data_IF_692015080087
#
_entry.id   IF_692015080087
#
_cell.length_a   1.000
_cell.length_b   1.000
_cell.length_c   1.000
_cell.angle_alpha   90.00
_cell.angle_beta   90.00
_cell.angle_gamma   90.00
#
_symmetry.space_group_name_H-M   'P 1'
#
loop_
_entity.id
_entity.type
_entity.pdbx_description
1 polymer ?
#
# COMPACT_ATOMS: atom_id res chain seq x y z
N UNK A 1 -39.55 -24.97 55.86
CA UNK A 1 -40.12 -24.19 54.80
C UNK A 1 -39.25 -23.62 54.63
N UNK A 2 -38.96 -23.69 53.28
CA UNK A 2 -38.04 -22.85 52.44
C UNK A 2 -38.37 -22.07 51.53
N UNK A 3 -38.23 -20.49 51.99
CA UNK A 3 -38.20 -19.24 50.79
C UNK A 3 -38.32 -19.37 49.34
N UNK A 4 -39.07 -19.07 48.43
CA UNK A 4 -38.52 -19.25 47.21
C UNK A 4 -37.83 -18.48 46.90
N UNK A 5 -36.51 -18.55 45.96
CA UNK A 5 -35.62 -17.54 45.54
C UNK A 5 -36.41 -16.96 44.18
N UNK A 6 -36.53 -15.51 44.64
CA UNK A 6 -36.73 -14.69 43.51
C UNK A 6 -35.93 -14.53 42.24
N UNK A 7 -36.59 -14.73 41.29
CA UNK A 7 -36.15 -14.80 39.88
C UNK A 7 -34.99 -13.44 39.59
N UNK A 8 -33.58 -14.08 39.30
CA UNK A 8 -32.70 -12.99 38.34
C UNK A 8 -33.39 -12.53 37.50
N UNK A 9 -33.33 -11.07 37.29
CA UNK A 9 -33.92 -10.40 36.08
C UNK A 9 -32.97 -10.58 34.69
N UNK A 10 -33.34 -11.24 33.37
CA UNK A 10 -32.68 -11.56 32.63
C UNK A 10 -31.51 -9.88 31.87
N UNK A 11 -30.73 -10.01 31.89
CA UNK A 11 -29.87 -9.03 31.92
C UNK A 11 -29.38 -8.27 29.96
N UNK A 12 -30.82 -9.10 29.55
CA UNK A 12 -31.11 -8.34 28.11
C UNK A 12 -32.03 -7.27 27.93
N UNK A 13 -32.67 -6.83 28.86
CA UNK A 13 -33.53 -5.64 28.80
C UNK A 13 -32.68 -4.66 28.92
N UNK A 14 -32.65 -3.67 27.25
CA UNK A 14 -32.02 -2.41 27.49
C UNK A 14 -32.50 -1.47 28.89
N UNK A 15 -31.61 -1.22 29.66
CA UNK A 15 -31.83 -0.32 30.97
C UNK A 15 -32.29 1.42 29.60
N UNK A 16 -33.60 1.65 30.21
CA UNK A 16 -33.92 2.99 29.66
C UNK A 16 -32.92 4.11 29.99
N UNK A 17 -31.81 3.92 29.68
CA UNK A 17 -31.07 5.54 29.53
C UNK A 17 -31.22 6.83 29.38
N UNK A 18 -31.11 8.04 29.75
CA UNK A 18 -31.75 9.11 29.85
C UNK A 18 -31.25 9.07 28.09
N UNK A 19 -32.27 9.40 26.97
CA UNK A 19 -31.90 9.49 25.84
C UNK A 19 -30.68 10.01 25.22
N UNK A 20 -29.53 9.96 25.03
CA UNK A 20 -28.47 10.48 24.11
C UNK A 20 -28.92 12.04 23.17
N UNK A 21 -28.79 12.84 23.33
CA UNK A 21 -28.91 14.31 22.62
C UNK A 21 -28.74 13.99 21.32
N UNK A 22 -29.13 14.33 20.48
CA UNK A 22 -28.95 13.93 19.06
C UNK A 22 -27.43 14.25 18.78
N UNK A 23 -27.24 13.31 17.50
CA UNK A 23 -25.94 13.29 16.74
C UNK A 23 -25.57 15.04 16.69
N UNK A 24 -25.15 15.91 16.93
CA UNK A 24 -24.78 17.18 15.82
C UNK A 24 -24.70 16.83 14.46
N UNK A 25 -25.71 17.82 13.61
CA UNK A 25 -25.62 17.77 12.60
C UNK A 25 -24.24 18.30 11.91
N UNK A 26 -23.37 17.68 10.61
CA UNK A 26 -22.27 18.18 10.48
C UNK A 26 -22.29 19.70 9.97
N UNK A 27 -21.63 20.57 9.82
CA UNK A 27 -21.63 22.18 9.27
C UNK A 27 -21.44 21.77 8.07
N UNK A 28 -21.21 23.06 7.42
CA UNK A 28 -20.48 23.04 6.16
C UNK A 28 -19.17 22.61 5.94
N UNK A 29 -18.66 21.90 4.79
CA UNK A 29 -17.09 21.99 4.40
C UNK A 29 -16.52 22.84 4.79
N UNK A 30 -15.32 22.88 5.09
CA UNK A 30 -14.26 24.34 5.09
C UNK A 30 -13.53 24.19 3.74
N UNK A 31 -13.70 25.32 3.67
CA UNK A 31 -13.39 25.34 2.06
C UNK A 31 -11.40 24.46 2.54
N UNK A 32 -10.41 24.33 1.74
CA UNK A 32 -9.19 24.00 1.81
C UNK A 32 -8.19 23.91 0.43
N UNK A 33 -7.56 24.58 0.62
CA UNK A 33 -6.16 24.70 -0.67
C UNK A 33 -5.36 23.45 -0.45
N UNK A 34 -4.78 23.03 -1.38
CA UNK A 34 -3.43 22.11 -0.99
C UNK A 34 -1.89 22.94 -1.08
N UNK A 35 -1.61 23.21 -0.50
CA UNK A 35 -0.17 23.58 -0.66
C UNK A 35 0.33 23.97 -1.96
N UNK A 36 0.91 25.53 -2.51
CA UNK A 36 1.13 25.22 -4.16
C UNK A 36 2.61 24.87 -4.00
N UNK A 37 2.86 24.43 -5.22
CA UNK A 37 4.38 23.58 -5.28
C UNK A 37 4.82 24.12 -6.58
N UNK A 38 6.04 24.26 -6.64
CA UNK A 38 7.11 24.43 -8.00
C UNK A 38 7.74 23.51 -8.54
N UNK A 39 7.62 23.39 -10.03
CA UNK A 39 8.44 22.13 -10.62
C UNK A 39 9.45 22.95 -11.11
N UNK A 40 10.62 22.25 -11.24
CA UNK A 40 11.81 22.84 -11.50
C UNK A 40 12.90 21.38 -12.29
N UNK A 41 13.73 21.13 -13.01
CA UNK A 41 14.68 20.70 -13.64
C UNK A 41 15.98 21.06 -13.62
N UNK A 42 17.10 20.13 -12.80
CA UNK A 42 18.54 20.60 -13.13
C UNK A 42 19.22 20.27 -14.26
N UNK A 43 20.36 21.07 -14.59
CA UNK A 43 21.08 20.64 -15.83
C UNK A 43 21.27 19.37 -15.77
N UNK A 44 21.56 18.26 -14.82
CA UNK A 44 22.09 17.08 -15.06
C UNK A 44 20.69 16.00 -14.98
N UNK A 45 19.61 16.55 -15.17
CA UNK A 45 18.47 15.94 -15.68
C UNK A 45 17.34 15.97 -14.30
N UNK A 46 17.87 16.13 -13.04
CA UNK A 46 17.42 15.92 -11.24
C UNK A 46 15.85 16.93 -11.66
N UNK A 47 14.78 16.08 -11.54
CA UNK A 47 13.82 17.01 -11.08
C UNK A 47 13.65 17.13 -9.89
N UNK A 48 12.89 18.39 -9.32
CA UNK A 48 12.38 18.94 -8.07
C UNK A 48 10.88 19.21 -8.07
N UNK A 49 10.25 19.25 -7.14
CA UNK A 49 8.87 19.41 -6.68
C UNK A 49 9.12 20.32 -5.36
N UNK A 50 8.38 21.58 -5.01
CA UNK A 50 9.00 22.14 -3.89
C UNK A 50 7.66 22.55 -3.02
N UNK A 51 7.13 22.50 -2.37
CA UNK A 51 5.91 22.83 -1.90
C UNK A 51 6.42 24.17 -0.52
N UNK A 52 6.63 25.50 -0.65
CA UNK A 52 6.90 26.18 0.58
C UNK A 52 5.65 25.96 1.66
N UNK A 53 6.15 25.59 2.84
CA UNK A 53 5.20 25.02 4.15
C UNK A 53 6.28 26.04 5.22
N UNK A 54 5.43 27.16 5.72
CA UNK A 54 6.28 28.10 6.64
C UNK A 54 5.51 27.68 7.79
N UNK A 55 4.68 26.84 8.34
CA UNK A 55 3.53 26.61 9.73
C UNK A 55 4.57 26.08 10.75
N UNK A 56 5.53 25.34 10.41
CA UNK A 56 6.04 25.25 11.44
C UNK A 56 8.07 25.02 10.68
N UNK A 57 9.00 25.01 11.41
CA UNK A 57 10.02 25.01 11.18
C UNK A 57 10.68 23.85 10.76
N UNK A 58 10.35 22.49 9.88
CA UNK A 58 10.40 21.47 9.58
C UNK A 58 10.18 21.47 7.80
N UNK A 59 10.88 20.74 7.52
CA UNK A 59 11.07 19.87 6.05
C UNK A 59 11.33 18.89 6.38
N UNK A 60 10.54 18.61 5.10
CA UNK A 60 10.56 16.59 5.02
C UNK A 60 10.83 16.82 3.28
N UNK A 61 11.78 15.79 2.92
CA UNK A 61 12.05 15.68 1.40
C UNK A 61 12.01 14.00 1.33
N UNK A 62 11.65 13.93 -0.33
CA UNK A 62 11.21 12.46 -0.65
C UNK A 62 12.19 12.72 -1.87
N UNK A 63 13.35 11.99 -2.11
CA UNK A 63 13.88 11.10 -3.24
C UNK A 63 13.30 10.20 -3.68
N UNK A 64 12.61 9.70 -5.01
CA UNK A 64 11.54 9.69 -5.91
C UNK A 64 12.34 8.25 -6.75
N UNK A 65 12.94 7.70 -6.85
CA UNK A 65 13.65 6.95 -8.20
C UNK A 65 12.49 5.89 -8.64
N UNK A 66 13.15 5.87 -10.00
CA UNK A 66 12.12 4.90 -10.67
C UNK A 66 13.14 3.65 -10.63
N UNK A 67 12.93 2.84 -9.59
CA UNK A 67 13.85 1.63 -9.50
C UNK A 67 12.97 1.04 -8.04
N UNK A 68 11.68 1.00 -8.42
CA UNK A 68 10.86 -0.24 -7.71
C UNK A 68 10.59 -2.11 -8.05
N UNK A 69 10.29 -2.43 -7.46
CA UNK A 69 10.80 -4.14 -7.31
C UNK A 69 10.03 -4.63 -9.10
N UNK A 70 9.44 -3.86 -9.73
CA UNK A 70 8.82 -4.06 -10.94
C UNK A 70 10.01 -4.28 -11.83
N UNK A 71 11.28 -3.48 -11.75
CA UNK A 71 12.31 -3.46 -12.63
C UNK A 71 13.20 -4.65 -12.12
N UNK A 72 13.05 -5.76 -11.11
CA UNK A 72 14.21 -6.14 -10.68
C UNK A 72 14.14 -7.25 -12.15
N UNK A 73 15.47 -7.82 -12.45
CA UNK A 73 15.87 -8.67 -13.43
C UNK A 73 15.11 -10.19 -13.17
N UNK A 74 14.86 -10.82 -14.13
CA UNK A 74 14.70 -12.13 -14.10
C UNK A 74 15.24 -12.86 -13.18
N UNK A 75 14.96 -13.89 -12.21
CA UNK A 75 15.48 -14.39 -11.39
C UNK A 75 16.35 -13.43 -10.08
N UNK A 76 15.84 -12.07 -9.84
CA UNK A 76 16.67 -11.45 -9.01
C UNK A 76 15.54 -10.99 -8.38
N UNK A 77 14.55 -11.15 -8.26
CA UNK A 77 13.47 -10.79 -7.39
C UNK A 77 13.54 -10.10 -6.22
N UNK A 78 13.51 -9.28 -5.49
CA UNK A 78 13.74 -8.49 -4.47
C UNK A 78 15.06 -7.33 -4.56
N UNK A 79 15.78 -7.26 -5.57
CA UNK A 79 16.89 -6.98 -5.44
C UNK A 79 16.55 -4.97 -5.53
N UNK A 80 15.52 -4.94 -6.44
CA UNK A 80 15.18 -3.55 -5.66
C UNK A 80 14.93 -3.12 -4.35
N UNK A 81 13.78 -4.11 -3.33
CA UNK A 81 13.76 -3.91 -2.12
C UNK A 81 15.26 -3.85 -1.52
N UNK A 82 16.27 -5.29 -1.56
CA UNK A 82 17.60 -5.14 -0.98
C UNK A 82 18.32 -3.76 -1.20
N UNK A 83 18.17 -3.64 -2.58
CA UNK A 83 19.16 -1.86 -2.96
C UNK A 83 18.91 -1.28 -1.85
N UNK A 84 17.55 -0.79 -2.20
CA UNK A 84 16.78 0.21 -1.43
C UNK A 84 17.33 0.60 -0.08
N UNK A 85 16.98 -0.50 0.85
CA UNK A 85 17.61 -0.99 2.84
C UNK A 85 18.87 -0.66 2.37
N UNK A 86 19.26 -1.02 1.42
CA UNK A 86 21.16 -0.99 1.68
C UNK A 86 21.83 -0.04 1.49
N UNK A 87 21.06 1.48 0.92
CA UNK A 87 21.43 2.73 0.76
C UNK A 87 22.27 3.38 2.06
N UNK A 88 21.44 3.11 3.49
CA UNK A 88 21.93 3.73 4.59
C UNK A 88 22.67 2.99 5.47
N UNK A 89 23.35 1.76 5.23
CA UNK A 89 24.12 0.87 5.75
C UNK A 89 25.66 1.71 5.60
N UNK A 90 25.76 2.66 4.94
CA UNK A 90 27.48 2.87 4.42
C UNK A 90 27.18 3.93 3.37
N UNK A 91 28.26 4.67 3.06
CA UNK A 91 28.35 5.75 1.90
C UNK A 91 29.82 5.99 1.83
N UNK A 92 30.73 6.30 0.91
CA UNK A 92 31.99 6.80 0.72
C UNK A 92 32.63 7.20 1.39
N UNK A 93 31.78 8.25 2.71
CA UNK A 93 32.40 8.93 3.66
C UNK A 93 32.12 8.35 5.10
N UNK A 94 31.02 7.31 5.51
CA UNK A 94 30.50 6.88 6.47
C UNK A 94 30.23 4.98 6.30
N UNK A 95 30.39 4.44 7.98
CA UNK A 95 29.66 3.66 7.66
C UNK A 95 28.48 3.65 8.03
N UNK A 96 27.42 2.35 8.29
CA UNK A 96 26.65 2.49 8.55
C UNK A 96 26.10 3.19 10.04
N UNK A 97 27.23 2.66 11.17
CA UNK A 97 26.57 3.68 12.48
C UNK A 97 27.39 4.68 12.47
N UNK A 98 28.44 5.91 12.12
CA UNK A 98 29.01 6.83 11.77
C UNK A 98 27.69 7.43 10.82
N UNK A 99 27.17 7.26 10.10
CA UNK A 99 25.94 7.25 9.08
C UNK A 99 24.80 7.47 10.21
N UNK A 100 24.14 6.58 11.04
CA UNK A 100 23.24 6.43 12.22
C UNK A 100 23.25 7.62 13.44
N UNK A 101 24.68 7.71 13.77
CA UNK A 101 25.17 8.66 14.77
C UNK A 101 24.72 9.91 13.95
N UNK A 102 25.59 10.34 12.81
CA UNK A 102 25.34 11.81 12.17
C UNK A 102 23.71 12.45 12.02
N UNK A 103 22.72 11.03 11.25
CA UNK A 103 21.73 11.70 11.47
C UNK A 103 20.65 12.19 12.53
N UNK A 104 20.85 11.09 13.87
CA UNK A 104 20.60 11.32 15.16
C UNK A 104 21.35 13.24 15.47
N UNK A 105 22.38 12.90 15.52
CA UNK A 105 22.96 14.09 15.88
C UNK A 105 22.03 15.65 15.58
N UNK A 106 21.79 15.31 14.18
CA UNK A 106 21.49 16.73 13.63
C UNK A 106 19.59 16.68 13.61
N UNK A 107 19.17 15.37 14.88
CA UNK A 107 17.31 15.42 14.87
C UNK A 107 16.89 15.37 13.94
N UNK A 108 17.40 14.55 12.90
CA UNK A 108 16.81 14.11 11.33
C UNK A 108 16.13 12.83 11.68
N UNK A 109 15.29 12.60 10.86
CA UNK A 109 14.79 10.96 10.53
C UNK A 109 15.10 10.70 8.81
N UNK A 110 15.76 9.61 8.75
CA UNK A 110 16.34 9.46 7.52
C UNK A 110 15.68 7.51 7.17
N UNK A 111 15.23 8.01 5.81
CA UNK A 111 14.55 5.82 5.79
C UNK A 111 14.64 5.68 4.43
N UNK A 112 15.05 4.14 3.90
CA UNK A 112 14.89 3.94 2.39
C UNK A 112 14.30 2.97 2.44
N UNK A 113 13.10 2.46 1.26
CA UNK A 113 12.76 1.47 0.85
C UNK A 113 11.90 1.52 -0.84
N UNK A 114 11.87 0.53 -1.45
CA UNK A 114 11.08 0.31 -2.56
C UNK A 114 9.62 -0.26 -2.42
N UNK A 115 9.02 0.22 -2.91
CA UNK A 115 8.01 -0.16 -3.49
C UNK A 115 7.32 -0.99 -4.65
N UNK A 116 6.77 -1.51 -5.82
CA UNK A 116 6.33 -2.20 -6.81
C UNK A 116 6.92 -0.72 -8.25
N UNK A 117 6.48 0.45 -7.65
CA UNK A 117 6.88 0.75 -8.74
C UNK A 117 8.00 2.50 -8.48
N UNK A 118 8.39 2.54 -7.42
CA UNK A 118 9.86 3.39 -6.88
C UNK A 118 10.04 3.02 -5.74
N UNK A 119 11.64 3.39 -5.87
CA UNK A 119 12.23 3.13 -4.18
C UNK A 119 12.08 4.72 -3.87
N UNK A 120 12.31 4.83 -2.74
CA UNK A 120 12.02 6.27 -2.15
C UNK A 120 12.99 6.23 -1.18
N UNK A 121 13.63 7.13 -0.81
CA UNK A 121 15.11 7.83 0.22
C UNK A 121 14.10 9.15 1.30
N UNK A 122 13.36 8.67 2.18
CA UNK A 122 12.98 9.86 2.81
C UNK A 122 14.00 10.38 3.90
N UNK A 123 13.86 11.71 3.85
CA UNK A 123 14.76 12.68 5.42
C UNK A 123 13.33 13.93 6.02
N UNK A 124 13.26 13.49 7.36
CA UNK A 124 12.87 14.73 7.74
C UNK A 124 13.85 15.31 8.64
N UNK A 125 13.74 16.47 9.13
CA UNK A 125 14.65 17.37 9.78
C UNK A 125 14.13 18.83 10.03
N UNK A 126 14.51 19.52 10.93
CA UNK A 126 13.93 21.24 10.94
C UNK A 126 15.07 22.05 10.27
N UNK A 127 14.36 23.29 9.87
CA UNK A 127 14.92 23.50 8.68
C UNK A 127 16.17 24.62 8.88
N UNK A 128 16.42 24.98 10.15
CA UNK A 128 18.11 25.15 10.45
C UNK A 128 19.34 23.89 9.85
N UNK A 129 18.52 23.07 9.98
CA UNK A 129 19.80 21.52 9.60
C UNK A 129 19.39 21.23 8.62
N UNK A 130 18.37 21.90 7.45
CA UNK A 130 18.40 21.09 6.51
C UNK A 130 19.66 20.79 5.37
N UNK A 131 20.48 21.35 5.40
CA UNK A 131 21.71 21.80 4.32
C UNK A 131 22.72 20.43 4.87
N UNK A 132 22.93 20.44 6.40
CA UNK A 132 23.44 19.63 6.60
C UNK A 132 23.16 18.08 6.91
N UNK A 133 21.78 18.04 6.43
CA UNK A 133 20.56 16.69 6.46
C UNK A 133 20.77 16.06 5.09
N UNK A 134 20.90 17.28 4.45
CA UNK A 134 20.40 16.92 2.82
C UNK A 134 21.77 16.63 2.24
N UNK A 135 22.93 16.80 2.46
CA UNK A 135 24.43 16.36 2.55
C UNK A 135 24.50 14.92 2.61
N UNK A 136 23.64 14.36 3.83
CA UNK A 136 23.67 12.76 3.97
C UNK A 136 22.93 12.29 3.14
N UNK A 137 21.89 12.72 2.48
CA UNK A 137 20.64 12.18 1.78
C UNK A 137 21.58 12.22 0.30
N UNK A 138 22.40 13.18 0.45
CA UNK A 138 23.03 13.53 -1.46
C UNK A 138 23.97 12.23 -1.19
N UNK A 139 24.90 11.97 -0.13
CA UNK A 139 25.81 10.71 -0.18
C UNK A 139 24.57 9.14 -0.11
N UNK A 140 23.88 8.74 0.53
CA UNK A 140 22.72 7.90 0.24
C UNK A 140 22.81 7.56 -0.63
N UNK A 141 21.73 8.64 -1.51
CA UNK A 141 21.50 8.47 -3.20
C UNK A 141 22.69 8.51 -4.05
N UNK A 142 23.70 9.18 -3.92
CA UNK A 142 24.80 9.17 -5.02
C UNK A 142 26.10 8.27 -4.97
N UNK A 143 26.32 8.20 -3.48
CA UNK A 143 27.09 7.38 -3.19
C UNK A 143 27.39 6.28 -2.09
N UNK A 144 26.50 5.46 -2.19
CA UNK A 144 26.28 4.44 -1.34
C UNK A 144 27.71 3.25 -1.42
N UNK A 145 28.17 3.16 -0.29
CA UNK A 145 29.37 1.89 -0.10
C UNK A 145 28.75 0.19 -0.59
N UNK A 146 27.70 0.28 0.18
CA UNK A 146 27.04 -1.21 -0.31
C UNK A 146 28.49 -2.20 0.47
N UNK A 147 28.57 -2.15 2.21
CA UNK A 147 29.20 -2.58 2.62
C UNK A 147 29.18 -4.43 2.52
N UNK A 148 29.69 -6.04 1.82
CA UNK A 148 29.81 -7.03 1.74
C UNK A 148 28.84 -7.07 2.90
N UNK A 149 29.75 -7.06 4.09
CA UNK A 149 29.06 -7.16 5.15
C UNK A 149 27.22 -6.92 5.57
N UNK A 150 26.84 -5.93 5.76
CA UNK A 150 25.72 -5.21 5.75
C UNK A 150 24.51 -5.73 4.72
N UNK A 151 24.92 -5.78 3.24
CA UNK A 151 24.32 -6.41 2.35
C UNK A 151 23.54 -7.84 2.43
N UNK A 152 24.94 -8.80 3.28
CA UNK A 152 24.71 -9.97 3.54
C UNK A 152 23.43 -10.21 4.81
N UNK A 153 24.17 -9.13 6.08
CA UNK A 153 23.23 -8.58 7.16
C UNK A 153 21.60 -8.94 6.91
N UNK A 154 21.65 -7.81 5.73
CA UNK A 154 20.42 -7.78 5.07
C UNK A 154 19.12 -8.88 4.40
N UNK A 155 19.90 -9.26 3.82
CA UNK A 155 19.94 -10.66 2.84
C UNK A 155 18.98 -11.76 4.32
N UNK A 156 20.49 -11.83 4.81
CA UNK A 156 19.87 -13.04 6.09
C UNK A 156 18.44 -12.42 6.47
N UNK A 157 18.34 -11.12 6.88
CA UNK A 157 17.07 -10.71 7.69
C UNK A 157 15.97 -11.33 7.07
N UNK A 158 15.85 -10.60 5.14
CA UNK A 158 15.10 -11.12 4.83
C UNK A 158 14.64 -12.76 4.57
N UNK A 159 15.49 -13.52 4.33
CA UNK A 159 15.71 -14.86 4.49
C UNK A 159 15.13 -15.33 5.74
N UNK A 160 15.08 -14.35 6.82
CA UNK A 160 14.55 -14.92 8.05
C UNK A 160 12.72 -14.17 8.41
N UNK A 161 12.73 -13.05 7.48
CA UNK A 161 11.25 -12.64 7.21
C UNK A 161 10.38 -13.80 6.54
N UNK A 162 11.07 -14.16 5.55
CA UNK A 162 10.64 -15.76 4.91
C UNK A 162 10.17 -16.45 5.14
N UNK A 163 11.16 -17.09 6.25
CA UNK A 163 10.64 -17.82 7.46
C UNK A 163 8.97 -17.94 8.32
N UNK A 164 9.50 -16.59 8.48
CA UNK A 164 8.03 -15.90 9.61
C UNK A 164 6.83 -15.43 8.60
N UNK A 165 7.14 -15.37 7.43
CA UNK A 165 5.70 -15.49 6.60
C UNK A 165 4.94 -16.53 6.47
N UNK A 166 5.76 -17.78 6.75
CA UNK A 166 5.66 -19.37 6.42
C UNK A 166 4.70 -19.44 7.65
N UNK A 167 4.63 -19.06 8.81
CA UNK A 167 4.36 -19.18 10.20
C UNK A 167 2.59 -18.31 10.51
N UNK A 168 2.72 -17.08 9.54
CA UNK A 168 1.91 -16.11 9.84
C UNK A 168 0.60 -16.53 8.51
N UNK A 169 -0.87 -16.86 8.85
CA UNK A 169 -1.64 -17.25 7.77
C UNK A 169 -1.48 -16.25 6.76
N UNK A 170 -1.65 -14.67 7.53
CA UNK A 170 -1.86 -13.47 6.74
C UNK A 170 -0.88 -13.60 5.80
N UNK A 171 0.20 -12.99 5.64
CA UNK A 171 1.16 -13.26 4.81
C UNK A 171 1.63 -14.71 3.71
N UNK A 172 0.88 -15.74 4.07
CA UNK A 172 0.81 -17.03 3.36
C UNK A 172 -0.70 -16.29 2.37
N UNK A 173 -1.59 -16.22 3.04
CA UNK A 173 -2.83 -15.96 1.98
C UNK A 173 -2.35 -14.89 1.32
N UNK A 174 -1.78 -13.69 1.24
CA UNK A 174 -1.10 -12.79 0.59
C UNK A 174 -0.35 -13.11 -0.76
N UNK A 175 0.94 -14.01 -0.45
CA UNK A 175 2.00 -14.50 -1.04
C UNK A 175 1.21 -15.24 -2.03
N UNK A 176 0.07 -15.84 -1.74
CA UNK A 176 -0.61 -16.86 -2.21
C UNK A 176 -1.51 -16.50 -3.72
N UNK A 177 -2.39 -15.77 -2.87
CA UNK A 177 -3.36 -14.42 -3.61
C UNK A 177 -2.53 -13.92 -4.83
N UNK A 178 -1.43 -13.38 -4.73
CA UNK A 178 -0.71 -12.88 -5.32
C UNK A 178 -0.27 -13.28 -6.58
N UNK A 179 0.44 -14.50 -6.56
CA UNK A 179 0.48 -15.96 -7.19
C UNK A 179 -0.75 -16.46 -8.13
N UNK A 180 -1.73 -16.64 -6.95
CA UNK A 180 -3.39 -17.23 -7.41
C UNK A 180 -3.80 -15.91 -8.93
N UNK A 181 -3.59 -14.74 -8.67
CA UNK A 181 -3.95 -14.14 -9.62
C UNK A 181 -2.89 -13.80 -10.82
N UNK A 182 -1.46 -13.67 -10.60
CA UNK A 182 -0.83 -13.01 -11.87
C UNK A 182 0.22 -14.40 -12.37
N UNK A 183 -0.25 -15.59 -11.43
CA UNK A 183 0.58 -16.36 -11.87
C UNK A 183 2.43 -16.53 -11.56
N UNK A 184 2.88 -17.78 -11.54
CA UNK A 184 4.20 -17.71 -11.08
C UNK A 184 5.11 -17.37 -11.94
N UNK A 185 5.48 -16.60 -13.41
CA UNK A 185 6.00 -16.52 -14.86
C UNK A 185 5.79 -14.71 -14.38
N UNK A 186 5.02 -14.11 -13.96
CA UNK A 186 4.89 -12.71 -13.49
C UNK A 186 5.37 -12.14 -12.68
N UNK A 187 6.13 -11.15 -12.77
CA UNK A 187 7.06 -10.63 -11.44
C UNK A 187 5.84 -10.12 -10.37
N UNK A 188 4.52 -9.60 -11.02
CA UNK A 188 3.57 -9.20 -9.71
C UNK A 188 3.22 -10.39 -9.03
N UNK A 189 3.18 -11.52 -9.85
CA UNK A 189 3.02 -13.16 -8.63
C UNK A 189 3.74 -13.51 -7.82
N UNK A 190 4.57 -12.89 -7.83
CA UNK A 190 6.32 -13.31 -6.49
C UNK A 190 5.93 -12.07 -5.70
N UNK A 191 6.48 -12.23 -4.77
CA UNK A 191 6.80 -11.55 -3.24
C UNK A 191 7.93 -10.33 -4.19
N UNK A 192 7.36 -8.96 -3.65
CA UNK A 192 7.57 -7.63 -3.74
C UNK A 192 9.55 -7.61 -3.34
N UNK A 193 10.04 -8.06 -2.21
CA UNK A 193 11.16 -8.23 -1.61
C UNK A 193 11.67 -9.85 -1.98
N UNK A 194 11.55 -10.33 -3.20
CA UNK A 194 11.95 -11.66 -3.97
C UNK A 194 11.03 -12.73 -3.05
N UNK A 195 11.33 -14.15 -3.23
CA UNK A 195 11.26 -15.30 -2.63
C UNK A 195 12.36 -16.19 -2.57
N UNK A 196 12.61 -16.93 -1.60
CA UNK A 196 13.22 -17.47 -1.11
C UNK A 196 14.45 -17.89 -2.06
N UNK A 197 14.50 -19.04 -3.17
CA UNK A 197 15.73 -18.97 -4.04
C UNK A 197 16.35 -17.90 -4.76
N UNK A 198 15.24 -16.90 -5.29
CA UNK A 198 16.11 -15.31 -5.94
C UNK A 198 16.91 -14.73 -4.73
N UNK A 199 15.85 -14.89 -3.64
CA UNK A 199 17.20 -13.53 -2.05
C UNK A 199 18.16 -14.49 -1.90
N UNK A 200 18.63 -16.26 -1.83
CA UNK A 200 19.64 -16.96 -1.68
C UNK A 200 20.44 -16.62 -2.69
N UNK A 201 20.48 -16.26 -3.87
CA UNK A 201 21.17 -15.56 -4.90
C UNK A 201 21.69 -14.48 -5.15
N UNK A 202 21.20 -13.20 -4.77
CA UNK A 202 21.48 -11.85 -4.57
C UNK A 202 22.90 -11.71 -3.60
N UNK A 203 23.96 -10.77 -4.80
CA UNK A 203 25.35 -11.07 -4.15
C UNK A 203 25.27 -8.76 -4.18
N UNK A 204 26.01 -8.57 -3.33
CA UNK A 204 26.67 -7.38 -3.28
C UNK A 204 26.79 -6.57 -4.70
N UNK A 205 26.94 -7.52 -5.59
CA UNK A 205 27.56 -6.59 -6.82
C UNK A 205 26.38 -6.78 -7.62
N UNK A 206 25.26 -7.35 -7.45
CA UNK A 206 24.09 -7.19 -8.06
C UNK A 206 23.18 -6.03 -7.66
N UNK A 207 23.50 -5.78 -6.32
CA UNK A 207 23.11 -4.31 -5.46
C UNK A 207 23.76 -3.32 -6.46
N UNK A 208 25.06 -3.35 -6.30
CA UNK A 208 25.74 -2.10 -6.80
C UNK A 208 25.49 -1.38 -8.27
N UNK A 209 25.46 -3.46 -9.07
CA UNK A 209 25.08 -2.65 -10.40
C UNK A 209 23.22 -2.33 -10.42
N UNK A 210 22.71 -2.68 -10.25
CA UNK A 210 21.22 -2.16 -9.85
C UNK A 210 21.23 -0.54 -9.52
N UNK A 211 22.08 -0.53 -8.27
CA UNK A 211 22.08 1.00 -7.88
C UNK A 211 22.72 2.18 -9.14
N UNK A 212 23.79 1.31 -10.04
CA UNK A 212 24.61 2.15 -10.95
C UNK A 212 23.46 2.84 -11.99
N UNK A 213 22.68 1.73 -12.41
CA UNK A 213 21.74 1.68 -13.51
C UNK A 213 20.43 2.14 -13.12
N UNK A 214 19.89 2.71 -12.37
CA UNK A 214 18.68 2.79 -11.75
C UNK A 214 18.39 4.22 -10.98
N UNK A 215 19.72 4.26 -10.21
CA UNK A 215 19.71 5.50 -9.11
C UNK A 215 20.34 6.41 -9.76
N UNK A 216 19.83 7.24 -11.22
CA UNK A 216 20.52 8.71 -11.98
C UNK A 216 19.28 9.54 -11.40
N UNK A 217 20.21 10.88 -11.65
CA UNK A 217 19.29 12.46 -11.91
C UNK A 217 18.49 12.33 -12.74
N UNK A 218 18.62 11.53 -13.96
CA UNK A 218 17.19 11.56 -14.52
C UNK A 218 16.15 10.84 -14.23
N UNK A 219 16.41 9.57 -13.49
CA UNK A 219 15.33 8.88 -12.86
C UNK A 219 14.61 9.28 -11.64
N UNK A 220 15.60 10.74 -11.48
CA UNK A 220 15.31 10.78 -9.96
C UNK A 220 14.43 12.12 -10.02
N UNK A 221 13.11 12.13 -8.88
CA UNK A 221 12.73 13.50 -8.75
C UNK A 221 12.42 13.73 -7.58
N UNK A 222 13.06 14.73 -6.73
CA UNK A 222 13.33 15.16 -5.24
C UNK A 222 11.92 16.09 -4.87
N UNK A 223 11.29 15.76 -3.95
CA UNK A 223 10.11 16.54 -3.29
C UNK A 223 10.44 17.09 -1.94
N UNK A 224 10.17 18.25 -1.92
CA UNK A 224 10.71 18.68 -0.86
C UNK A 224 9.32 19.86 -0.45
N UNK A 225 9.04 19.91 1.03
CA UNK A 225 8.10 20.35 1.27
C UNK A 225 7.83 20.73 2.86
N UNK A 226 7.66 21.78 3.14
CA UNK A 226 8.07 22.72 4.21
C UNK A 226 9.31 24.11 4.05
N UNK A 227 9.58 24.59 5.54
CA UNK A 227 10.17 25.62 6.00
C UNK A 227 11.40 25.84 5.23
N UNK A 228 11.14 26.10 3.96
CA UNK A 228 12.09 26.08 2.79
C UNK A 228 11.67 26.90 1.39
N UNK A 229 12.21 27.84 1.00
CA UNK A 229 11.66 28.47 -0.30
C UNK A 229 12.22 27.35 -2.01
N UNK A 230 11.87 27.77 -2.86
CA UNK A 230 12.12 26.97 -4.09
C UNK A 230 13.50 27.33 -4.29
N UNK A 231 13.89 28.44 -4.90
CA UNK A 231 15.00 28.72 -4.26
C UNK A 231 16.00 28.75 -3.78
N UNK A 232 15.76 28.26 -2.48
CA UNK A 232 17.02 28.01 -1.29
C UNK A 232 16.95 25.84 -1.70
N UNK A 233 16.03 25.61 -2.20
CA UNK A 233 16.00 24.38 -2.36
C UNK A 233 16.54 23.66 -3.59
N UNK A 234 16.25 24.73 -4.65
CA UNK A 234 17.35 24.30 -5.97
C UNK A 234 18.94 24.89 -5.61
N UNK A 235 18.92 25.55 -5.19
CA UNK A 235 20.35 25.78 -4.44
C UNK A 235 21.29 25.05 -3.99
N UNK A 236 20.27 24.26 -3.08
CA UNK A 236 20.99 23.15 -2.24
C UNK A 236 21.35 21.74 -2.99
N UNK A 237 20.51 21.54 -3.65
CA UNK A 237 20.12 20.85 -4.98
C UNK A 237 21.39 20.82 -6.01
N UNK A 238 21.61 21.85 -6.55
CA UNK A 238 22.60 21.94 -7.35
C UNK A 238 23.82 21.97 -6.92
N UNK A 239 23.92 21.98 -5.63
CA UNK A 239 25.60 22.47 -4.85
C UNK A 239 25.92 20.37 -4.42
N UNK A 240 24.80 20.08 -4.06
CA UNK A 240 25.28 18.96 -3.57
C UNK A 240 25.11 17.24 -4.79
N UNK A 241 23.84 17.62 -5.10
CA UNK A 241 23.35 16.66 -6.24
C UNK A 241 23.48 16.79 -7.92
N UNK A 242 24.42 18.09 -8.32
CA UNK A 242 24.74 18.96 -9.50
C UNK A 242 25.33 18.23 -10.39
N UNK A 243 26.73 17.51 -9.70
CA UNK A 243 27.54 16.83 -9.69
C UNK A 243 27.54 14.88 -10.36
N UNK A 244 26.07 14.76 -9.66
CA UNK A 244 25.54 13.21 -10.04
C UNK A 244 25.07 13.32 -11.52
N UNK A 245 25.81 11.99 -11.54
CA UNK A 245 25.68 11.85 -13.70
C UNK A 245 25.17 10.35 -13.84
N UNK A 246 24.34 10.03 -14.85
CA UNK A 246 23.96 8.74 -14.91
C UNK A 246 22.79 9.20 -16.26
N UNK A 247 22.33 9.14 -16.99
CA UNK A 247 21.51 8.57 -18.00
C UNK A 247 20.14 7.83 -17.60
N UNK A 248 18.83 8.03 -18.25
CA UNK A 248 17.61 7.85 -17.92
C UNK A 248 17.77 5.92 -18.20
N UNK A 249 17.22 5.29 -17.08
CA UNK A 249 17.51 3.75 -17.05
C UNK A 249 16.25 3.64 -18.13
N UNK A 250 15.96 1.97 -18.94
CA UNK A 250 14.63 1.70 -19.34
C UNK A 250 13.75 1.43 -18.86
N UNK A 251 12.35 2.24 -18.74
CA UNK A 251 11.45 1.61 -17.99
C UNK A 251 11.01 0.60 -17.45
N UNK A 252 10.60 -0.21 -16.61
CA UNK A 252 10.09 -1.06 -16.24
C UNK A 252 8.90 -1.54 -16.81
N UNK A 253 9.11 -3.19 -17.63
CA UNK A 253 7.97 -3.61 -18.37
C UNK A 253 7.72 -4.93 -17.10
N UNK A 254 6.47 -4.84 -16.26
CA UNK A 254 5.68 -5.94 -15.81
C UNK A 254 4.59 -6.49 -16.26
N UNK A 255 4.73 -7.51 -16.28
CA UNK A 255 3.36 -8.47 -17.36
C UNK A 255 1.96 -8.21 -15.58
N UNK A 256 1.13 -7.60 -16.03
CA UNK A 256 0.41 -7.45 -15.26
C UNK A 256 -1.07 -7.90 -15.56
N UNK A 257 -1.16 -9.14 -16.33
CA UNK A 257 -2.53 -9.40 -16.74
C UNK A 257 -2.86 -10.50 -15.69
N UNK A 258 -4.04 -10.55 -15.54
CA UNK A 258 -4.51 -12.00 -15.32
C UNK A 258 -4.07 -13.39 -15.30
N UNK A 259 -3.41 -14.37 -14.76
CA UNK A 259 -3.38 -15.41 -14.99
C UNK A 259 -4.33 -16.76 -15.44
N UNK A 260 -4.90 -16.63 -14.62
CA UNK A 260 -6.04 -17.56 -14.25
C UNK A 260 -7.36 -16.72 -14.60
N UNK A 261 -7.99 -17.45 -15.60
CA UNK A 261 -9.06 -17.14 -16.55
C UNK A 261 -10.47 -17.74 -16.00
N UNK A 262 -10.19 -18.24 -14.38
CA UNK A 262 -11.46 -19.17 -14.20
C UNK A 262 -11.85 -19.07 -12.92
N UNK A 263 -12.71 -18.92 -12.22
CA UNK A 263 -12.65 -19.33 -10.63
C UNK A 263 -11.98 -20.20 -9.82
N UNK A 264 -11.17 -19.81 -9.13
CA UNK A 264 -11.03 -21.07 -8.39
C UNK A 264 -10.49 -21.06 -6.77
N UNK A 265 -10.81 -21.94 -5.55
CA UNK A 265 -10.40 -22.07 -4.73
C UNK A 265 -9.07 -22.15 -4.25
N UNK A 266 -7.99 -21.46 -4.20
CA UNK A 266 -6.46 -21.73 -3.15
C UNK A 266 -6.41 -22.26 -1.85
N UNK A 267 -6.28 -23.46 -1.37
CA UNK A 267 -6.36 -23.50 0.26
C UNK A 267 -4.95 -24.06 0.78
N UNK A 268 -4.56 -22.75 1.12
CA UNK A 268 -3.12 -23.16 1.93
C UNK A 268 -3.07 -23.88 3.25
N UNK A 269 -2.53 -24.92 3.07
CA UNK A 269 -2.84 -25.70 4.34
C UNK A 269 -1.95 -25.46 5.73
N UNK A 270 -2.72 -24.94 6.64
CA UNK A 270 -1.66 -24.56 7.70
C UNK A 270 -2.64 -25.19 8.96
N UNK A 271 -2.46 -26.99 9.43
CA UNK A 271 -3.01 -27.40 10.08
C UNK A 271 -3.14 -26.87 11.73
N UNK A 272 -2.35 -26.19 11.78
CA UNK A 272 -2.06 -25.63 12.94
C UNK A 272 -2.95 -24.10 13.51
N UNK A 273 -3.55 -23.61 12.23
CA UNK A 273 -3.91 -22.18 12.44
C UNK A 273 -5.60 -22.34 12.95
N UNK A 274 -6.03 -21.41 13.79
CA UNK A 274 -6.89 -21.56 14.27
C UNK A 274 -8.13 -20.51 13.51
N UNK A 275 -7.77 -19.79 12.55
CA UNK A 275 -8.42 -18.78 12.29
C UNK A 275 -8.24 -18.98 10.61
N UNK A 276 -8.88 -18.54 9.78
CA UNK A 276 -8.73 -18.75 8.08
C UNK A 276 -8.59 -17.41 7.68
N UNK A 277 -7.42 -17.56 7.36
CA UNK A 277 -7.32 -15.75 5.97
C UNK A 277 -7.80 -16.25 4.87
N UNK A 278 -8.38 -15.45 4.60
CA UNK A 278 -9.52 -15.02 3.31
C UNK A 278 -9.21 -13.83 2.20
N UNK A 279 -8.44 -13.96 1.04
CA UNK A 279 -8.65 -12.97 0.17
C UNK A 279 -9.12 -13.37 -1.36
N UNK A 280 -10.19 -12.53 -1.55
CA UNK A 280 -10.99 -12.24 -2.92
C UNK A 280 -10.66 -11.70 -3.55
N UNK A 281 -10.34 -11.84 -4.63
CA UNK A 281 -10.08 -10.90 -5.84
C UNK A 281 -9.85 -11.47 -7.23
N UNK A 282 -9.11 -10.43 -8.05
CA UNK A 282 -8.39 -10.39 -9.07
C UNK A 282 -7.79 -9.15 -9.69
N UNK A 283 -7.01 -9.45 -11.04
CA UNK A 283 -6.35 -8.04 -11.16
C UNK A 283 -7.35 -6.80 -11.55
N UNK A 284 -6.82 -5.90 -11.02
CA UNK A 284 -7.55 -4.47 -10.80
C UNK A 284 -7.45 -3.59 -12.30
N UNK A 285 -6.88 -2.25 -11.12
CA UNK A 285 -7.12 -0.94 -12.99
C UNK A 285 -5.54 -0.50 -12.37
N UNK A 286 -5.00 -0.38 -13.20
CA UNK A 286 -3.69 0.81 -13.11
C UNK A 286 -4.18 2.24 -12.16
N UNK A 287 -3.50 2.80 -11.67
CA UNK A 287 -4.11 4.39 -10.96
C UNK A 287 -4.20 5.61 -11.76
N UNK A 288 -3.80 5.24 -12.73
CA UNK A 288 -3.75 6.32 -14.26
C UNK A 288 -5.45 5.86 -14.48
N UNK A 289 -6.10 4.70 -13.94
CA UNK A 289 -7.42 4.83 -14.87
C UNK A 289 -8.07 6.01 -14.66
N UNK A 290 -9.13 6.71 -15.78
CA UNK A 290 -10.14 7.41 -15.50
C UNK A 290 -11.14 7.25 -14.40
N UNK A 291 -11.46 6.02 -14.46
CA UNK A 291 -12.69 5.66 -13.67
C UNK A 291 -12.07 5.71 -11.98
N UNK A 292 -10.80 6.32 -11.66
CA UNK A 292 -10.34 6.52 -10.42
C UNK A 292 -11.53 6.82 -9.31
N UNK A 293 -11.98 8.25 -9.32
CA UNK A 293 -12.85 8.94 -8.33
C UNK A 293 -13.89 7.77 -8.10
N UNK A 294 -15.08 7.39 -8.89
CA UNK A 294 -16.14 6.72 -8.68
C UNK A 294 -15.36 5.38 -8.07
N UNK A 295 -14.38 4.35 -8.48
CA UNK A 295 -13.91 3.57 -8.17
C UNK A 295 -13.64 3.42 -6.81
N UNK A 296 -12.78 4.56 -6.04
CA UNK A 296 -12.32 4.99 -4.65
C UNK A 296 -14.09 5.41 -3.99
N UNK A 297 -14.88 6.30 -4.26
CA UNK A 297 -16.06 6.02 -4.00
C UNK A 297 -16.64 4.74 -4.07
N UNK A 298 -16.93 3.66 -5.07
CA UNK A 298 -17.53 2.42 -4.90
C UNK A 298 -16.88 1.29 -3.92
N UNK A 299 -15.58 1.42 -3.53
CA UNK A 299 -14.85 0.65 -2.85
C UNK A 299 -14.62 1.51 -1.44
N UNK A 300 -14.88 2.49 -0.92
CA UNK A 300 -15.32 3.04 0.45
C UNK A 300 -16.96 2.79 0.79
N UNK A 301 -17.99 1.99 -0.26
CA UNK A 301 -19.03 1.41 0.23
C UNK A 301 -19.06 -0.35 0.58
N UNK A 302 -18.50 -0.71 -0.51
CA UNK A 302 -18.36 -1.93 -0.72
C UNK A 302 -17.51 -2.44 0.70
N UNK A 303 -16.53 -1.93 0.79
CA UNK A 303 -15.25 -2.75 2.02
C UNK A 303 -14.35 -1.39 2.74
N UNK A 304 -13.89 -0.56 2.10
CA UNK A 304 -13.17 0.51 2.20
C UNK A 304 -13.40 1.91 4.21
N UNK A 305 -14.54 1.54 4.29
CA UNK A 305 -14.95 1.97 5.36
C UNK A 305 -15.49 1.11 6.48
N UNK A 306 -15.25 1.84 7.73
CA UNK A 306 -15.87 1.10 8.93
C UNK A 306 -17.26 0.51 8.68
N UNK A 307 -17.78 1.68 8.08
CA UNK A 307 -19.43 1.11 8.16
C UNK A 307 -19.76 0.73 6.54
N UNK A 308 -18.78 0.03 5.83
CA UNK A 308 -18.94 -0.47 4.12
C UNK A 308 -19.72 -1.71 4.74
N UNK A 309 -20.30 -1.94 3.38
CA UNK A 309 -21.33 -3.46 2.77
C UNK A 309 -20.98 -5.05 3.86
N UNK A 310 -19.15 -4.76 3.40
CA UNK A 310 -18.80 -6.20 3.98
C UNK A 310 -18.83 -6.06 5.43
N UNK A 311 -18.03 -4.94 6.02
CA UNK A 311 -17.82 -5.10 7.17
C UNK A 311 -18.85 -4.87 8.08
N UNK A 312 -19.72 -4.63 8.07
CA UNK A 312 -21.35 -4.46 8.36
C UNK A 312 -21.75 -5.82 8.07
N UNK A 313 -22.02 -6.48 7.20
CA UNK A 313 -22.51 -7.79 6.89
C UNK A 313 -21.52 -8.83 7.69
N UNK A 314 -20.27 -9.05 7.57
CA UNK A 314 -19.63 -10.07 8.22
C UNK A 314 -19.01 -10.37 9.99
N UNK A 315 -18.92 -8.32 10.24
CA UNK A 315 -18.57 -8.10 11.29
C UNK A 315 -19.87 -8.27 12.39
N UNK A 316 -20.88 -7.45 12.12
CA UNK A 316 -22.20 -7.12 12.74
C UNK A 316 -23.24 -7.60 12.54
N UNK A 317 -23.87 -7.79 11.26
CA UNK A 317 -25.07 -9.31 11.24
C UNK A 317 -24.40 -10.71 11.41
N UNK A 318 -23.03 -11.49 11.28
CA UNK A 318 -22.77 -12.07 11.21
C UNK A 318 -21.95 -12.41 12.01
N UNK A 319 -20.93 -11.77 12.49
CA UNK A 319 -19.93 -12.05 13.74
C UNK A 319 -18.92 -12.81 13.61
N UNK A 320 -18.47 -12.91 12.22
CA UNK A 320 -17.47 -13.81 11.88
C UNK A 320 -15.99 -13.86 11.97
N UNK A 321 -16.39 -12.15 12.16
CA UNK A 321 -14.66 -11.26 11.76
C UNK A 321 -14.75 -10.12 12.75
N UNK A 322 -13.68 -9.63 13.36
CA UNK A 322 -12.93 -8.39 13.87
C UNK A 322 -13.31 -7.43 12.99
N UNK A 323 -12.90 -7.74 11.34
CA UNK A 323 -13.39 -6.36 10.42
C UNK A 323 -12.72 -7.35 8.85
N UNK A 324 -13.37 -6.57 8.20
CA UNK A 324 -13.56 -7.15 6.36
C UNK A 324 -13.20 -5.81 5.41
N UNK A 325 -12.19 -6.05 4.93
CA UNK A 325 -12.02 -4.99 4.05
C UNK A 325 -12.24 -5.20 2.17
N UNK A 326 -12.13 -4.41 1.36
CA UNK A 326 -11.84 -4.30 0.28
C UNK A 326 -10.98 -3.30 -0.28
N UNK A 327 -10.55 -3.46 -0.94
CA UNK A 327 -8.84 -2.69 -1.88
C UNK A 327 -8.72 -2.61 -2.99
N UNK A 328 -7.91 -1.55 -3.86
CA UNK A 328 -7.37 -1.67 -5.03
C UNK A 328 -6.11 -1.46 -4.69
N UNK A 329 -4.74 -2.00 -4.96
CA UNK A 329 -3.61 -2.16 -4.44
C UNK A 329 -3.34 -1.21 -6.37
N UNK A 330 -3.32 0.34 -5.87
CA UNK A 330 -2.80 1.19 -6.72
C UNK A 330 -1.42 1.05 -7.33
N UNK A 331 -1.27 0.57 -8.71
CA UNK A 331 -0.07 0.83 -9.15
C UNK A 331 -0.07 1.29 -10.13
N UNK A 332 1.02 1.81 -10.79
CA UNK A 332 1.39 2.43 -12.55
C UNK A 332 0.87 1.46 -12.99
N UNK A 333 1.29 0.09 -12.96
CA UNK A 333 0.09 -0.74 -13.92
C UNK A 333 -1.12 -1.55 -12.80
N UNK A 334 -1.67 -2.52 -13.73
CA UNK A 334 -2.83 -2.99 -12.51
C UNK A 334 -2.53 -3.92 -11.75
N UNK A 335 -2.74 -3.36 -10.88
CA UNK A 335 -2.49 -3.88 -9.11
C UNK A 335 -3.60 -4.62 -8.84
N UNK A 336 -3.76 -5.54 -7.97
CA UNK A 336 -4.95 -6.31 -7.58
C UNK A 336 -6.21 -5.66 -7.24
N UNK A 337 -7.16 -6.37 -7.11
CA UNK A 337 -8.50 -5.69 -6.32
C UNK A 337 -8.59 -6.66 -5.72
N UNK A 338 -8.51 -6.55 -4.09
CA UNK A 338 -9.16 -7.45 -3.29
C UNK A 338 -9.94 -7.34 -1.81
N UNK A 339 -10.85 -8.73 -1.27
CA UNK A 339 -11.50 -8.78 -0.45
C UNK A 339 -10.54 -9.22 0.85
N UNK A 340 -10.22 -8.73 2.11
CA UNK A 340 -9.92 -9.39 2.90
C UNK A 340 -10.15 -9.56 4.01
N UNK A 341 -10.18 -10.68 4.79
CA UNK A 341 -10.94 -11.04 6.17
C UNK A 341 -10.34 -12.30 7.05
N UNK A 342 -9.96 -12.18 8.08
CA UNK A 342 -9.51 -13.20 9.21
C UNK A 342 -10.79 -13.59 10.03
N UNK A 343 -11.46 -15.00 9.89
CA UNK A 343 -12.24 -15.55 10.38
C UNK A 343 -12.34 -16.63 11.22
N UNK A 344 -13.25 -17.38 11.83
CA UNK A 344 -12.93 -18.24 12.41
C UNK A 344 -13.34 -19.51 11.45
N UNK A 345 -12.34 -20.74 11.30
CA UNK A 345 -12.36 -21.96 10.69
C UNK A 345 -13.95 -22.10 10.30
N UNK A 346 -14.47 -22.49 11.38
CA UNK A 346 -15.90 -22.97 11.19
C UNK A 346 -16.76 -21.52 10.14
N UNK A 347 -16.34 -20.89 10.42
CA UNK A 347 -17.37 -19.64 9.72
C UNK A 347 -16.80 -19.46 8.14
N UNK A 348 -15.58 -19.87 7.72
CA UNK A 348 -14.53 -19.45 6.37
C UNK A 348 -15.34 -19.35 5.00
N UNK A 349 -15.81 -20.37 4.66
CA UNK A 349 -16.78 -20.70 3.91
C UNK A 349 -17.61 -19.44 3.68
N UNK A 350 -18.72 -19.54 4.90
CA UNK A 350 -19.94 -18.85 4.93
C UNK A 350 -19.56 -17.55 4.98
N UNK A 351 -18.49 -17.16 5.14
CA UNK A 351 -17.41 -15.65 5.38
C UNK A 351 -17.68 -15.61 3.92
N UNK A 352 -16.87 -16.56 2.89
CA UNK A 352 -16.55 -15.48 1.65
C UNK A 352 -17.65 -15.91 0.81
N UNK A 353 -19.03 -16.47 1.21
CA UNK A 353 -20.00 -16.68 0.38
C UNK A 353 -20.74 -15.24 0.79
N UNK A 354 -20.80 -14.70 1.66
CA UNK A 354 -20.98 -13.16 2.14
C UNK A 354 -20.37 -12.41 1.09
N UNK A 355 -19.27 -12.14 1.13
CA UNK A 355 -18.32 -11.51 0.40
C UNK A 355 -18.42 -11.24 -0.83
N UNK A 356 -18.70 -12.81 -1.08
CA UNK A 356 -19.10 -12.98 -2.79
C UNK A 356 -20.55 -12.24 -3.34
N UNK A 357 -21.52 -12.37 -2.28
CA UNK A 357 -22.74 -11.68 -2.92
C UNK A 357 -22.66 -10.16 -2.21
N UNK A 358 -21.82 -9.67 -1.31
CA UNK A 358 -21.58 -8.32 -1.66
C UNK A 358 -21.01 -7.41 -2.72
N UNK A 359 -19.74 -8.32 -3.30
CA UNK A 359 -19.11 -8.31 -4.92
C UNK A 359 -20.86 -8.12 -5.71
N UNK A 360 -21.13 -9.32 -5.50
CA UNK A 360 -22.14 -9.25 -6.60
C UNK A 360 -23.32 -8.03 -6.31
N UNK A 361 -23.89 -7.67 -5.41
CA UNK A 361 -24.73 -7.11 -5.26
C UNK A 361 -24.37 -5.48 -5.64
N UNK A 362 -22.89 -5.25 -5.27
CA UNK A 362 -22.38 -3.96 -5.72
C UNK A 362 -22.29 -3.47 -7.34
N UNK A 363 -22.76 -4.86 -8.05
CA UNK A 363 -22.64 -4.21 -9.52
C UNK A 363 -24.32 -4.73 -10.16
N UNK A 364 -25.37 -5.65 -8.98
CA UNK A 364 -26.22 -5.44 -9.62
C UNK A 364 -27.39 -4.65 -9.10
N UNK A 365 -26.71 -4.41 -7.80
CA UNK A 365 -27.71 -3.12 -7.22
C UNK A 365 -27.70 -1.66 -7.34
N UNK A 366 -28.29 -0.42 -7.61
CA UNK A 366 -27.42 0.76 -7.08
C UNK A 366 -27.35 0.80 -5.75
N UNK A 367 -26.29 1.68 -5.51
CA UNK A 367 -26.27 2.11 -3.75
C UNK A 367 -27.51 3.14 -3.50
N UNK A 368 -27.77 2.92 -2.38
CA UNK A 368 -28.51 3.70 -1.66
C UNK A 368 -27.69 5.51 -1.32
N UNK A 369 -28.60 6.01 -1.55
CA UNK A 369 -28.38 7.70 -1.52
C UNK A 369 -27.63 8.00 -0.30
N UNK A 370 -27.91 7.42 1.17
CA UNK A 370 -27.13 7.46 2.49
C UNK A 370 -26.27 6.86 1.77
N UNK A 371 -25.44 5.75 1.60
CA UNK A 371 -24.38 5.16 1.25
C UNK A 371 -24.06 5.79 0.99
N UNK A 372 -24.06 6.16 -0.57
CA UNK A 372 -23.05 7.47 -1.30
C UNK A 372 -22.80 8.85 -0.65
N UNK A 373 -23.65 9.23 0.02
CA UNK A 373 -23.61 10.21 0.85
C UNK A 373 -22.52 10.42 2.14
N UNK A 374 -22.77 9.26 2.43
CA UNK A 374 -21.59 8.83 3.80
C UNK A 374 -20.06 8.67 3.23
N UNK A 375 -20.03 7.97 2.09
CA UNK A 375 -18.66 7.86 1.54
C UNK A 375 -18.21 8.98 1.05
N UNK A 376 -18.71 9.76 0.31
CA UNK A 376 -18.19 11.05 -0.56
C UNK A 376 -18.28 12.14 0.87
N UNK A 377 -19.16 12.12 1.89
CA UNK A 377 -18.73 13.27 2.97
C UNK A 377 -17.70 12.83 3.53
N UNK A 378 -17.58 11.26 3.47
CA UNK A 378 -15.97 10.81 4.49
C UNK A 378 -14.85 11.35 3.69
N UNK A 379 -14.87 11.19 2.23
CA UNK A 379 -13.50 10.99 1.63
C UNK A 379 -13.62 12.33 1.07
N UNK A 380 -14.42 13.60 1.23
CA UNK A 380 -14.12 15.14 1.72
C UNK A 380 -13.89 15.65 2.49
N UNK A 381 -14.13 15.46 3.85
CA UNK A 381 -14.34 15.47 5.30
C UNK A 381 -12.59 15.18 5.88
N UNK A 382 -12.44 13.92 5.31
CA UNK A 382 -11.29 13.43 5.65
C UNK A 382 -9.94 14.28 5.33
N UNK A 383 -10.09 15.00 3.94
CA UNK A 383 -9.16 15.65 2.95
C UNK A 383 -8.14 15.97 3.47
N UNK A 384 -8.44 17.55 3.96
CA UNK A 384 -8.19 18.30 5.01
C UNK A 384 -7.11 18.07 5.87
N UNK A 385 -7.17 16.73 6.81
CA UNK A 385 -6.76 16.10 7.76
C UNK A 385 -5.44 15.49 7.64
N UNK A 386 -5.83 15.18 6.04
CA UNK A 386 -4.60 13.95 5.20
C UNK A 386 -3.09 14.53 5.03
N UNK A 387 -3.08 15.89 4.86
CA UNK A 387 -2.15 16.97 4.30
C UNK A 387 -2.08 18.00 4.97
N UNK A 388 -2.17 17.64 6.18
CA UNK A 388 -1.56 18.62 8.00
C UNK A 388 -0.76 18.66 8.26
N UNK A 389 0.26 18.13 7.75
CA UNK A 389 2.23 17.93 8.19
C UNK A 389 2.55 18.20 6.64
N UNK A 390 3.81 18.42 7.11
CA UNK A 390 5.19 19.04 5.88
C UNK A 390 4.89 17.40 5.33
N UNK A 391 5.21 15.98 5.95
CA UNK A 391 5.61 14.72 5.92
C UNK A 391 4.04 14.36 4.70
N UNK A 392 3.15 14.39 5.10
CA UNK A 392 2.22 14.29 4.75
C UNK A 392 1.98 14.54 3.07
N UNK A 393 2.27 15.92 3.03
CA UNK A 393 2.30 16.94 1.93
C UNK A 393 3.45 16.49 1.06
N UNK A 394 4.59 16.44 1.37
CA UNK A 394 5.80 15.27 0.84
C UNK A 394 5.51 13.80 -0.22
N UNK A 395 4.24 13.33 0.82
CA UNK A 395 3.97 12.12 0.61
C UNK A 395 2.79 12.15 -0.75
N UNK A 396 1.94 13.34 -0.63
CA UNK A 396 0.92 13.52 -1.44
C UNK A 396 2.12 13.60 -2.84
N UNK A 397 2.87 14.64 -3.11
CA UNK A 397 3.33 14.94 -3.81
C UNK A 397 4.08 14.00 -4.55
N UNK A 398 4.44 12.83 -3.53
CA UNK A 398 5.39 11.72 -4.27
C UNK A 398 4.67 10.99 -4.81
N UNK A 399 3.34 10.62 -4.33
CA UNK A 399 2.21 10.38 -5.56
C UNK A 399 2.01 10.85 -6.63
N UNK A 400 2.07 11.54 -6.73
CA UNK A 400 1.65 12.58 -7.75
C UNK A 400 2.54 12.54 -8.79
N UNK A 401 4.42 12.34 -8.12
CA UNK A 401 5.50 12.11 -9.46
C UNK A 401 5.38 10.64 -9.70
N UNK A 402 4.90 9.61 -8.54
CA UNK A 402 5.25 8.32 -8.72
C UNK A 402 3.91 7.96 -10.35
N UNK A 403 2.82 8.18 -9.81
CA UNK A 403 2.03 8.34 -11.15
C UNK A 403 1.35 9.38 -11.99
N UNK A 404 2.76 10.16 -11.99
CA UNK A 404 2.10 10.82 -13.40
C UNK A 404 0.67 11.80 -12.85
N UNK A 405 0.36 12.01 -11.65
CA UNK A 405 -0.60 12.87 -11.80
C UNK A 405 -0.93 14.69 -12.55
N UNK A 406 -1.78 14.82 -12.70
CA UNK A 406 -2.12 16.67 -12.76
C UNK A 406 -1.76 17.33 -12.05
N UNK A 407 -0.67 18.61 -12.07
CA UNK A 407 -0.93 19.65 -10.99
C UNK A 407 -1.97 20.15 -10.40
N UNK A 408 -3.20 20.27 -10.48
CA UNK A 408 -3.91 20.80 -10.18
C UNK A 408 -5.02 19.40 -9.56
N UNK A 409 -4.16 18.48 -9.36
CA UNK A 409 -4.98 17.11 -8.76
C UNK A 409 -5.56 17.28 -7.69
N UNK A 410 -4.97 17.94 -6.37
CA UNK A 410 -5.41 17.77 -4.87
C UNK A 410 -6.89 19.18 -4.89
N UNK A 411 -6.54 20.12 -5.82
CA UNK A 411 -7.57 21.12 -5.78
C UNK A 411 -8.77 21.00 -6.35
N UNK A 412 -8.42 19.35 -7.51
CA UNK A 412 -9.76 18.82 -8.17
C UNK A 412 -10.32 18.06 -7.86
N UNK A 413 -9.84 17.31 -6.34
CA UNK A 413 -9.92 16.01 -5.36
C UNK A 413 -11.37 16.15 -4.82
N UNK A 414 -11.62 16.88 -4.16
CA UNK A 414 -12.79 17.19 -3.68
C UNK A 414 -14.06 17.24 -4.21
N UNK A 415 -14.12 18.10 -5.42
CA UNK A 415 -14.96 18.75 -6.27
C UNK A 415 -15.40 16.93 -6.87
N UNK A 416 -14.37 16.40 -7.49
CA UNK A 416 -14.48 15.10 -8.30
C UNK A 416 -15.37 13.86 -7.61
N UNK A 417 -14.60 13.89 -6.02
CA UNK A 417 -15.26 12.98 -4.85
C UNK A 417 -16.83 13.82 -4.91
N UNK A 418 -17.37 14.71 -4.52
CA UNK A 418 -18.56 15.26 -4.47
C UNK A 418 -19.40 15.09 -6.04
N UNK A 419 -19.16 15.10 -6.91
CA UNK A 419 -19.41 14.64 -8.27
C UNK A 419 -20.13 13.20 -8.97
N UNK A 420 -19.20 12.55 -8.12
CA UNK A 420 -19.58 11.13 -7.94
C UNK A 420 -21.16 10.38 -7.75
N UNK A 421 -21.59 9.65 -8.75
CA UNK A 421 -22.98 9.39 -8.86
C UNK A 421 -23.68 8.35 -8.73
N UNK A 422 -24.67 7.68 -7.91
CA UNK A 422 -24.92 6.26 -7.64
C UNK A 422 -24.89 5.32 -8.94
N UNK A 423 -25.05 6.03 -10.24
CA UNK A 423 -24.73 5.56 -11.32
C UNK A 423 -23.25 5.26 -12.04
N UNK A 424 -22.59 6.19 -11.91
CA UNK A 424 -21.24 5.92 -11.46
C UNK A 424 -20.65 4.78 -10.92
N UNK A 425 -20.78 4.80 -9.62
CA UNK A 425 -20.42 3.69 -8.99
C UNK A 425 -21.01 2.46 -9.16
N UNK A 426 -22.38 2.42 -10.34
CA UNK A 426 -22.74 0.87 -10.63
C UNK A 426 -22.01 0.50 -11.69
N UNK A 427 -22.02 1.40 -12.69
CA UNK A 427 -20.92 1.11 -13.69
C UNK A 427 -19.63 0.79 -13.74
N UNK A 428 -18.80 1.61 -12.85
CA UNK A 428 -17.51 1.25 -12.65
C UNK A 428 -17.71 -0.41 -11.84
N UNK A 429 -18.64 -0.39 -10.92
CA UNK A 429 -18.51 -2.06 -10.07
C UNK A 429 -18.64 -3.16 -11.51
N UNK A 430 -19.78 -2.39 -12.23
CA UNK A 430 -19.80 -3.22 -13.26
C UNK A 430 -18.85 -3.60 -14.51
N UNK A 431 -18.05 -2.68 -14.90
CA UNK A 431 -16.88 -2.55 -15.61
C UNK A 431 -15.70 -3.00 -14.99
N UNK A 432 -15.50 -3.08 -13.00
CA UNK A 432 -14.24 -3.44 -12.99
C UNK A 432 -14.20 -4.22 -12.07
N UNK A 433 -15.20 -4.77 -10.99
CA UNK A 433 -15.63 -6.16 -10.35
C UNK A 433 -16.02 -6.81 -11.43
N UNK A 434 -15.24 -7.93 -11.51
CA UNK A 434 -14.77 -9.49 -12.48
C UNK A 434 -15.38 -10.99 -11.56
N UNK A 435 -16.41 -11.15 -11.27
CA UNK A 435 -16.97 -12.51 -10.69
C UNK A 435 -16.38 -13.61 -11.13
N UNK A 436 -16.45 -13.55 -11.93
CA UNK A 436 -15.53 -14.85 -12.92
C UNK A 436 -14.15 -14.85 -13.34
N UNK A 437 -13.37 -13.90 -12.99
CA UNK A 437 -12.07 -14.11 -12.96
C UNK A 437 -11.80 -13.80 -11.61
N UNK A 438 -12.47 -13.99 -10.46
CA UNK A 438 -12.25 -14.32 -8.81
C UNK A 438 -11.23 -15.36 -8.59
N UNK A 439 -10.04 -15.19 -7.94
CA UNK A 439 -9.10 -16.00 -7.03
C UNK A 439 -9.79 -15.59 -5.76
N UNK A 440 -9.92 -17.26 -4.96
CA UNK A 440 -10.42 -17.09 -3.55
C UNK A 440 -9.30 -18.17 -3.06
N UNK A 441 -8.32 -16.86 -2.31
CA UNK A 441 -7.60 -17.78 -1.33
C UNK A 441 -7.76 -17.68 0.11
N UNK A 442 -7.54 -19.07 0.67
CA UNK A 442 -7.58 -19.55 2.30
C UNK A 442 -6.80 -20.05 2.76
N UNK A 443 -5.92 -19.44 3.53
CA UNK A 443 -5.04 -19.85 4.52
C UNK A 443 -5.66 -20.81 5.58
N UNK A 444 -5.75 -21.51 5.92
CA UNK A 444 -6.09 -22.51 7.13
C UNK A 444 -5.88 -23.75 7.46
N UNK A 445 -6.47 -24.80 8.55
CA UNK A 445 -6.59 -25.62 8.90
C UNK A 445 -7.30 -26.38 7.41
N UNK A 446 -6.52 -27.84 7.24
CA UNK A 446 -6.91 -28.53 5.55
C UNK A 446 -8.61 -28.77 5.76
N UNK A 447 -8.65 -29.36 6.65
CA UNK A 447 -10.57 -29.61 7.38
C UNK A 447 -11.82 -28.24 6.98
N UNK A 448 -11.06 -27.86 6.93
CA UNK A 448 -12.23 -26.67 6.17
C UNK A 448 -12.35 -26.58 4.46
N UNK A 449 -11.92 -28.07 3.60
CA UNK A 449 -11.92 -28.15 2.64
C UNK A 449 -13.03 -28.58 1.83
N UNK A 450 -13.96 -29.21 2.79
CA UNK A 450 -15.19 -29.38 2.56
C UNK A 450 -16.36 -28.77 2.10
N UNK A 451 -16.40 -27.65 3.27
CA UNK A 451 -16.99 -26.37 3.25
C UNK A 451 -16.64 -25.79 1.81
N UNK A 452 -15.57 -25.52 1.48
CA UNK A 452 -14.98 -24.87 0.10
C UNK A 452 -15.71 -25.30 -0.69
N UNK A 453 -14.98 -26.75 -1.19
CA UNK A 453 -16.19 -27.39 -2.18
C UNK A 453 -17.62 -27.66 -2.30
N UNK A 454 -18.39 -27.84 -1.20
CA UNK A 454 -19.50 -27.60 -0.89
C UNK A 454 -20.17 -25.67 -1.24
N UNK A 455 -19.24 -24.90 -1.12
CA UNK A 455 -19.70 -23.29 -1.94
C UNK A 455 -19.91 -23.70 -3.59
N UNK A 456 -18.90 -24.71 -4.00
CA UNK A 456 -19.49 -24.66 -5.08
C UNK A 456 -18.86 -23.16 -6.08
N UNK A 457 -18.11 -22.81 -5.92
CA UNK A 457 -17.39 -21.70 -6.41
C UNK A 457 -16.50 -21.16 -7.44
N UNK A 458 -15.74 -22.61 -7.42
CA UNK A 458 -15.09 -23.49 -8.49
C UNK A 458 -14.04 -24.61 -7.87
N UNK A 459 -13.29 -25.25 -8.40
CA UNK A 459 -12.12 -26.42 -8.19
C UNK A 459 -11.41 -26.26 -7.04
N UNK A 460 -11.07 -26.63 -6.13
CA UNK A 460 -10.29 -26.39 -5.23
C UNK A 460 -9.01 -26.90 -5.13
N UNK A 461 -8.03 -26.56 -4.92
CA UNK A 461 -6.62 -26.53 -5.46
C UNK A 461 -6.11 -26.02 -4.09
N UNK A 462 -5.14 -27.34 -3.26
CA UNK A 462 -4.49 -27.49 -1.68
C UNK A 462 -3.38 -27.25 -1.90
N UNK A 463 -2.44 -26.54 -1.46
CA UNK A 463 -0.93 -26.54 -1.55
C UNK A 463 -0.31 -25.97 0.05
N UNK A 464 0.38 -26.93 0.61
CA UNK A 464 0.70 -27.29 1.95
C UNK A 464 1.54 -25.61 1.99
N UNK A 465 1.43 -25.23 3.63
CA UNK A 465 2.29 -23.64 3.70
C UNK A 465 3.78 -23.70 3.55
N UNK A 466 4.03 -25.20 3.77
CA UNK A 466 5.89 -24.68 3.21
C UNK A 466 6.33 -24.51 2.08
N UNK A 467 5.60 -24.97 0.92
CA UNK A 467 5.24 -24.89 -0.51
C UNK A 467 5.19 -23.28 -0.75
N UNK A 468 5.02 -22.57 -0.31
CA UNK A 468 4.54 -20.84 -0.41
C UNK A 468 5.89 -20.38 -0.39
N UNK A 469 6.06 -19.03 -1.14
CA UNK A 469 7.21 -18.61 -0.77
C UNK A 469 8.42 -19.13 -1.16
N UNK A 470 8.92 -19.89 -1.63
CA UNK A 470 10.29 -20.67 -1.49
C UNK A 470 11.16 -19.96 -3.25
#
# INVERSE_FOLDING_TARGET
MTAPATPIPDSRDPIPGPSAPPRPAPGAPRPYAFPAFERRTLPNGLRLVVAPVHKLPVVSVAAVVDAGAAADPAGQEGLAVLTARALDEGTASFDALALADRVERLGASLDAGADWDSAVVSLTTLAPKLEAAFEVLAEVLARPAFPEREVERLRQERLADLLHVRSDPGALADTAFAEAVYGPASRFGRPEGGGEAAVRGLTRDAVAAFHRARYTPAATTLVVAGDVTADAAERLVARTLGAWAGAAPAPAAADDRQAALERRVHLVAKPDAVQCELRVGHVGVPRSTPDYFPLVVMNSILGGLFNSRVNLNLRERHNYTYGARTGFDWRRSAGPFSAESAVASEHAAAAAREVLAEIGRMRDEPVAAEELSLATSYLDGVFPIRYETTSAVASALTALVIYGLPDDYFDAYRARVRAVTAEDVQRVAQRHLHPDLLQLVVAGPPEVRAAFEALAFGPVAETPAEAVAR
#
